data_IF_494072355286
#
_entry.id   IF_494072355286
#
_cell.length_a   1.000
_cell.length_b   1.000
_cell.length_c   1.000
_cell.angle_alpha   90.00
_cell.angle_beta   90.00
_cell.angle_gamma   90.00
#
_symmetry.space_group_name_H-M   'P 1'
#
loop_
_entity.id
_entity.type
_entity.pdbx_description
1 polymer ?
#
# COMPACT_ATOMS: atom_id res chain seq x y z
N UNK A 1 -19.85 30.81 17.77
CA UNK A 1 -19.24 32.20 17.67
C UNK A 1 -19.10 32.59 16.19
N UNK A 2 -18.63 32.26 15.78
CA UNK A 2 -17.71 32.39 14.28
C UNK A 2 -18.77 32.35 13.49
N UNK A 3 -19.83 31.64 13.19
CA UNK A 3 -20.76 31.30 12.15
C UNK A 3 -21.45 33.10 12.17
N UNK A 4 -21.82 33.28 13.65
CA UNK A 4 -22.44 34.37 14.05
C UNK A 4 -21.87 35.60 13.38
N UNK A 5 -20.54 36.06 13.63
CA UNK A 5 -19.04 36.75 13.09
C UNK A 5 -19.40 36.56 11.52
N UNK A 6 -19.35 35.58 11.18
CA UNK A 6 -19.25 35.84 9.71
C UNK A 6 -20.31 36.33 8.68
N UNK A 7 -21.75 35.66 9.67
CA UNK A 7 -23.08 35.81 9.08
C UNK A 7 -23.71 37.21 8.91
N UNK A 8 -23.18 38.01 10.05
CA UNK A 8 -23.34 39.53 10.45
C UNK A 8 -24.53 39.78 10.22
N UNK A 9 -25.18 40.78 9.73
CA UNK A 9 -26.29 41.33 9.99
C UNK A 9 -26.74 41.07 8.14
N UNK A 10 -26.51 40.33 7.79
CA UNK A 10 -27.15 40.14 6.17
C UNK A 10 -28.58 39.35 6.45
N UNK A 11 -29.33 40.35 6.51
CA UNK A 11 -30.86 40.75 5.71
C UNK A 11 -31.27 39.38 5.00
N UNK A 12 -30.24 38.83 3.69
CA UNK A 12 -30.49 37.46 2.55
C UNK A 12 -30.86 36.41 3.12
N UNK A 13 -30.84 35.86 4.71
CA UNK A 13 -30.35 34.28 4.86
C UNK A 13 -31.93 34.41 5.33
N UNK A 14 -32.71 33.98 4.70
CA UNK A 14 -34.19 33.83 5.16
C UNK A 14 -34.06 32.54 6.59
N UNK A 15 -33.23 31.79 6.43
CA UNK A 15 -33.42 30.61 7.39
C UNK A 15 -33.25 31.54 9.22
N UNK A 16 -32.35 32.39 9.20
CA UNK A 16 -32.06 33.51 10.24
C UNK A 16 -32.40 34.63 10.69
N UNK A 17 -33.65 34.75 9.62
CA UNK A 17 -34.49 35.57 9.94
C UNK A 17 -35.30 35.65 10.81
N UNK A 18 -34.82 35.13 12.18
CA UNK A 18 -35.95 35.17 13.40
C UNK A 18 -35.50 35.44 14.58
N UNK A 19 -36.10 35.51 16.06
CA UNK A 19 -36.14 36.02 16.76
C UNK A 19 -34.54 35.96 17.17
N UNK A 20 -34.30 34.83 17.60
CA UNK A 20 -33.12 34.13 17.90
C UNK A 20 -32.21 33.49 17.17
N UNK A 21 -31.38 34.18 16.30
CA UNK A 21 -30.37 33.33 15.19
C UNK A 21 -29.84 32.83 15.52
N UNK A 22 -29.63 32.55 17.02
CA UNK A 22 -28.03 31.78 17.56
C UNK A 22 -28.56 30.67 17.75
N UNK A 23 -29.68 30.61 18.39
CA UNK A 23 -30.63 29.35 18.93
C UNK A 23 -30.79 28.31 17.67
N UNK A 24 -31.24 28.89 16.44
CA UNK A 24 -31.39 28.15 15.31
C UNK A 24 -30.06 28.04 14.72
N UNK A 25 -28.85 28.17 14.09
CA UNK A 25 -28.44 28.22 14.28
C UNK A 25 -27.35 27.06 14.98
N UNK A 26 -27.80 27.16 16.18
CA UNK A 26 -27.18 25.95 17.31
C UNK A 26 -28.20 24.26 16.72
N UNK A 27 -29.56 24.62 16.50
CA UNK A 27 -30.29 23.62 16.56
C UNK A 27 -30.03 23.17 14.74
N UNK A 28 -30.15 24.09 13.91
CA UNK A 28 -29.03 23.64 12.39
C UNK A 28 -28.26 22.48 12.44
N UNK A 29 -27.23 23.12 12.85
CA UNK A 29 -26.09 22.11 13.40
C UNK A 29 -26.16 21.08 13.70
N UNK A 30 -27.03 20.74 15.33
CA UNK A 30 -27.64 19.58 15.78
C UNK A 30 -28.44 18.61 14.78
N UNK A 31 -29.17 19.02 14.33
CA UNK A 31 -29.51 18.04 13.12
C UNK A 31 -29.20 17.73 12.39
N UNK A 32 -28.04 18.80 11.70
CA UNK A 32 -27.09 17.76 10.78
C UNK A 32 -25.74 17.57 11.18
N UNK A 33 -25.53 17.49 12.35
CA UNK A 33 -24.06 17.09 13.39
C UNK A 33 -23.84 15.71 12.13
N UNK A 34 -24.63 14.69 12.31
CA UNK A 34 -24.44 13.55 11.57
C UNK A 34 -23.62 13.25 10.16
N UNK A 35 -24.69 14.39 9.17
CA UNK A 35 -24.49 14.47 7.98
C UNK A 35 -23.55 15.10 7.64
N UNK A 36 -23.13 16.02 8.25
CA UNK A 36 -21.53 16.89 8.37
C UNK A 36 -20.39 16.17 8.95
N UNK A 37 -20.92 15.09 9.76
CA UNK A 37 -19.69 14.20 10.54
C UNK A 37 -19.32 13.37 9.00
N UNK A 38 -20.59 12.74 8.57
CA UNK A 38 -20.24 11.53 7.52
C UNK A 38 -19.41 12.49 6.12
N UNK A 39 -19.39 13.69 5.77
CA UNK A 39 -18.28 14.47 5.09
C UNK A 39 -16.97 14.13 5.11
N UNK A 40 -16.11 13.19 4.59
CA UNK A 40 -14.66 13.14 4.93
C UNK A 40 -13.70 14.10 5.04
N UNK A 41 -14.03 15.56 4.19
CA UNK A 41 -12.92 16.54 3.91
C UNK A 41 -13.77 17.71 4.74
N UNK A 42 -13.53 17.93 6.17
CA UNK A 42 -13.86 19.05 6.58
C UNK A 42 -12.52 19.87 6.49
N UNK A 43 -12.94 21.69 6.61
CA UNK A 43 -11.61 22.20 6.25
C UNK A 43 -12.54 23.55 8.04
N UNK A 44 -11.51 23.54 8.87
CA UNK A 44 -11.86 24.40 10.09
C UNK A 44 -11.43 25.50 9.83
N UNK A 45 -12.62 26.88 9.47
CA UNK A 45 -12.14 28.09 8.91
C UNK A 45 -12.21 28.93 9.81
N UNK A 46 -11.77 28.58 11.18
CA UNK A 46 -12.06 30.09 12.11
C UNK A 46 -10.73 30.57 12.26
N UNK A 47 -10.70 31.88 12.09
CA UNK A 47 -9.78 32.59 12.52
C UNK A 47 -8.98 32.65 10.73
N UNK A 48 -9.81 31.99 9.88
CA UNK A 48 -8.93 31.93 8.66
C UNK A 48 -9.68 33.02 8.03
N UNK A 49 -8.36 33.57 6.61
CA UNK A 49 -8.59 34.52 5.69
C UNK A 49 -9.72 34.15 4.21
N UNK A 50 -10.09 34.64 3.78
CA UNK A 50 -10.66 33.58 2.29
C UNK A 50 -9.45 32.76 1.47
N UNK A 51 -8.25 33.62 1.44
CA UNK A 51 -7.32 33.14 0.74
C UNK A 51 -6.82 31.96 0.95
N UNK A 52 -6.45 31.78 2.40
CA UNK A 52 -6.20 30.74 3.54
C UNK A 52 -7.24 29.30 3.40
N UNK A 53 -8.60 29.59 3.30
CA UNK A 53 -9.83 28.75 3.10
C UNK A 53 -9.19 28.00 1.36
N UNK A 54 -9.58 29.38 0.47
CA UNK A 54 -9.51 28.55 -0.84
C UNK A 54 -7.93 27.72 -1.01
N UNK A 55 -6.71 27.67 -0.23
CA UNK A 55 -5.79 27.38 -0.73
C UNK A 55 -5.78 25.74 0.21
N UNK A 56 -6.52 25.77 0.82
CA UNK A 56 -6.67 24.03 1.98
C UNK A 56 -7.79 23.38 1.41
N UNK A 57 -9.15 24.21 0.74
CA UNK A 57 -10.11 23.45 -0.19
C UNK A 57 -9.39 23.30 -1.52
N UNK A 58 -8.27 23.85 -2.24
CA UNK A 58 -7.52 23.45 -3.46
C UNK A 58 -7.09 21.96 -3.26
N UNK A 59 -6.33 22.07 -2.14
CA UNK A 59 -5.56 21.29 -1.32
C UNK A 59 -6.09 19.62 -1.37
N UNK A 60 -7.29 19.76 -0.67
CA UNK A 60 -8.16 18.74 -0.66
C UNK A 60 -8.95 17.97 -1.95
N UNK A 61 -9.26 19.24 -3.48
CA UNK A 61 -9.89 18.89 -4.20
C UNK A 61 -8.58 18.43 -5.37
N UNK A 62 -6.97 18.40 -4.68
CA UNK A 62 -6.23 17.05 -5.57
C UNK A 62 -5.77 15.73 -4.78
N UNK A 63 -6.60 15.69 -4.34
CA UNK A 63 -7.08 14.27 -3.24
C UNK A 63 -8.20 13.06 -4.51
N UNK A 64 -7.07 12.42 -4.54
CA UNK A 64 -7.71 10.93 -5.48
C UNK A 64 -8.39 10.32 -4.23
N UNK A 65 -9.78 9.57 -4.78
CA UNK A 65 -9.94 8.71 -4.23
C UNK A 65 -10.51 7.54 -5.10
N UNK A 66 -9.97 6.38 -4.31
CA UNK A 66 -10.48 5.00 -4.54
C UNK A 66 -11.11 3.95 -3.82
N UNK A 67 -12.03 3.90 -4.43
CA UNK A 67 -12.60 2.35 -3.76
C UNK A 67 -12.48 1.32 -4.20
N UNK A 68 -12.46 0.65 -2.97
CA UNK A 68 -12.09 -1.13 -2.86
C UNK A 68 -12.92 -1.82 -2.48
N UNK A 69 -13.78 -2.71 -3.41
CA UNK A 69 -14.57 -3.69 -3.23
C UNK A 69 -13.75 -5.10 -2.50
N UNK A 70 -14.45 -5.76 -1.70
CA UNK A 70 -14.29 -7.12 -1.26
C UNK A 70 -15.65 -8.05 -1.14
N UNK A 71 -15.66 -8.76 -1.70
CA UNK A 71 -16.56 -10.47 -1.32
C UNK A 71 -16.27 -10.41 0.31
N UNK A 72 -17.86 -11.13 1.17
CA UNK A 72 -18.15 -11.25 2.05
C UNK A 72 -17.74 -12.92 1.89
N UNK A 73 -16.96 -13.40 3.18
CA UNK A 73 -16.84 -15.44 3.21
C UNK A 73 -15.56 -14.97 3.28
N UNK A 74 -15.02 -16.20 4.37
CA UNK A 74 -13.92 -16.94 4.14
C UNK A 74 -13.90 -17.67 3.01
N UNK A 75 -12.29 -17.96 2.37
CA UNK A 75 -12.05 -19.00 1.48
C UNK A 75 -13.26 -20.79 1.85
N UNK A 76 -13.39 -21.05 0.64
CA UNK A 76 -14.18 -22.06 0.98
C UNK A 76 -13.22 -23.44 0.98
N UNK A 77 -13.50 -23.91 2.45
CA UNK A 77 -12.56 -24.56 2.75
C UNK A 77 -13.12 -24.84 4.16
N UNK A 78 -13.60 -23.91 4.73
CA UNK A 78 -14.11 -23.92 6.36
C UNK A 78 -15.39 -23.55 6.92
N UNK A 79 -15.78 -24.53 7.26
CA UNK A 79 -17.11 -25.30 7.36
C UNK A 79 -17.75 -23.97 7.99
N UNK A 80 -19.28 -24.23 7.26
CA UNK A 80 -20.41 -22.79 6.79
C UNK A 80 -21.05 -22.79 8.85
N UNK A 81 -20.81 -21.83 9.00
CA UNK A 81 -21.61 -21.14 10.28
C UNK A 81 -22.17 -20.04 9.81
N UNK A 82 -23.37 -19.81 9.51
CA UNK A 82 -24.02 -19.01 9.02
C UNK A 82 -24.63 -17.70 9.89
N UNK A 83 -24.02 -17.73 11.19
CA UNK A 83 -24.07 -16.45 11.92
C UNK A 83 -22.58 -15.56 12.14
N UNK A 84 -22.74 -14.56 11.31
CA UNK A 84 -21.41 -13.68 11.39
C UNK A 84 -20.36 -13.34 10.42
N UNK A 85 -20.95 -13.90 9.06
CA UNK A 85 -20.18 -13.96 7.71
C UNK A 85 -20.27 -12.71 7.95
N UNK A 86 -18.87 -12.04 7.37
CA UNK A 86 -19.00 -10.32 7.05
C UNK A 86 -19.10 -10.36 5.90
N UNK A 87 -20.49 -9.67 5.69
CA UNK A 87 -20.63 -8.93 4.31
C UNK A 87 -20.15 -8.61 3.30
N UNK A 88 -20.21 -8.63 2.26
CA UNK A 88 -18.58 -7.70 1.39
C UNK A 88 -18.80 -6.06 2.16
N UNK A 89 -17.74 -5.97 1.87
CA UNK A 89 -17.56 -4.51 2.46
C UNK A 89 -16.83 -3.33 0.80
N UNK A 90 -16.69 -2.04 1.32
CA UNK A 90 -15.53 -1.30 0.56
C UNK A 90 -14.89 -0.49 1.80
N UNK A 91 -13.93 -0.24 1.29
CA UNK A 91 -13.25 0.80 1.66
C UNK A 91 -12.50 1.91 0.95
N UNK A 92 -11.90 2.57 1.49
CA UNK A 92 -11.67 4.07 1.02
C UNK A 92 -10.31 3.92 0.88
N UNK A 93 -9.21 4.64 -0.03
CA UNK A 93 -8.35 4.65 -0.18
C UNK A 93 -8.19 6.67 -0.54
N UNK A 94 -7.59 7.08 0.11
CA UNK A 94 -7.35 8.79 -0.16
C UNK A 94 -5.62 9.10 -0.45
N UNK A 95 -5.79 9.50 -1.79
CA UNK A 95 -4.43 9.76 -2.09
C UNK A 95 -4.09 11.25 -2.46
N UNK A 96 -3.37 12.09 -1.83
CA UNK A 96 -3.09 13.58 -1.80
C UNK A 96 -1.71 13.80 -1.15
N UNK A 97 -1.22 15.02 -1.63
CA UNK A 97 -0.38 15.84 -0.65
C UNK A 97 -1.12 16.66 0.83
N UNK A 98 -0.18 15.80 1.63
CA UNK A 98 -0.34 16.47 3.13
C UNK A 98 -2.22 15.95 3.31
N UNK A 99 -2.25 15.06 2.87
CA UNK A 99 -3.57 14.22 3.18
C UNK A 99 -3.48 13.32 5.03
N UNK A 100 -2.27 13.43 5.26
CA UNK A 100 -1.86 12.75 6.82
C UNK A 100 -2.89 13.57 7.79
N UNK A 101 -2.88 15.50 7.52
CA UNK A 101 -3.53 16.44 8.45
C UNK A 101 -4.80 16.41 8.81
N UNK A 102 -5.26 15.71 7.52
CA UNK A 102 -6.72 14.76 7.64
C UNK A 102 -7.20 13.63 8.11
N UNK A 103 -6.29 12.68 8.83
CA UNK A 103 -6.25 11.56 9.20
C UNK A 103 -7.72 11.01 10.30
N UNK A 104 -7.99 12.12 11.55
CA UNK A 104 -9.04 12.09 12.03
C UNK A 104 -10.43 12.69 11.52
N UNK A 105 -10.20 12.97 10.51
CA UNK A 105 -11.86 13.73 9.71
C UNK A 105 -12.01 11.98 9.22
N UNK A 106 -11.24 11.91 7.88
CA UNK A 106 -11.08 10.69 7.11
C UNK A 106 -11.52 9.31 8.32
N UNK A 107 -10.85 8.99 9.46
CA UNK A 107 -11.43 8.01 10.64
C UNK A 107 -12.39 7.81 10.59
N UNK A 108 -13.29 9.27 11.22
CA UNK A 108 -14.65 9.49 11.50
C UNK A 108 -15.88 8.90 10.18
N UNK A 109 -15.15 9.63 9.23
CA UNK A 109 -15.97 9.32 7.96
C UNK A 109 -16.21 8.18 7.78
N UNK A 110 -15.05 7.28 8.40
CA UNK A 110 -15.20 5.58 8.06
C UNK A 110 -15.48 5.18 9.06
N UNK A 111 -16.64 5.95 9.79
CA UNK A 111 -17.41 5.31 11.08
C UNK A 111 -16.46 4.83 12.34
N UNK A 112 -15.25 5.24 12.72
CA UNK A 112 -15.00 5.08 14.30
C UNK A 112 -15.54 6.33 14.88
N UNK A 113 -16.11 5.32 16.21
CA UNK A 113 -17.09 6.22 17.39
C UNK A 113 -16.02 7.46 17.59
N UNK A 114 -16.82 8.43 18.08
CA UNK A 114 -15.94 9.67 18.93
C UNK A 114 -15.57 9.08 19.90
N UNK A 115 -14.50 9.44 20.31
CA UNK A 115 -13.53 9.63 21.83
C UNK A 115 -13.60 8.11 21.99
N UNK A 116 -13.65 7.29 21.24
CA UNK A 116 -12.63 6.16 20.79
C UNK A 116 -11.10 6.08 20.83
N UNK A 117 -10.68 4.67 21.46
CA UNK A 117 -8.93 5.21 21.03
C UNK A 117 -8.19 4.36 20.32
N UNK A 118 -7.13 5.40 19.80
CA UNK A 118 -6.68 4.65 18.42
C UNK A 118 -5.14 4.36 18.97
N UNK A 119 -4.93 3.26 18.45
CA UNK A 119 -3.03 2.92 18.92
C UNK A 119 -2.44 2.97 17.49
N UNK A 120 -1.63 4.32 17.66
CA UNK A 120 -0.83 3.88 16.24
C UNK A 120 0.37 3.85 16.63
N UNK A 121 0.61 2.35 15.71
CA UNK A 121 1.66 1.52 15.53
C UNK A 121 2.66 2.12 14.49
N UNK A 122 3.78 2.46 14.98
CA UNK A 122 4.89 2.97 14.07
C UNK A 122 6.36 2.29 14.91
N UNK A 123 7.11 2.71 14.13
CA UNK A 123 8.77 2.15 14.33
C UNK A 123 9.80 3.62 14.65
N UNK A 124 10.84 3.21 15.35
CA UNK A 124 11.77 4.43 15.76
C UNK A 124 12.26 5.43 14.64
N UNK A 125 12.05 5.07 13.84
CA UNK A 125 12.43 5.77 12.17
C UNK A 125 11.18 6.62 11.76
N UNK A 126 10.33 5.80 11.97
CA UNK A 126 9.13 6.55 11.20
C UNK A 126 8.02 7.35 12.20
N UNK A 127 8.01 7.13 13.47
CA UNK A 127 7.22 7.58 14.65
C UNK A 127 7.64 9.07 14.91
N UNK A 128 9.04 9.66 15.13
CA UNK A 128 9.66 10.89 15.13
C UNK A 128 9.42 11.95 13.82
N UNK A 129 9.17 11.32 12.67
CA UNK A 129 8.94 12.16 11.46
C UNK A 129 7.43 12.53 11.69
N UNK A 130 6.55 11.42 11.60
CA UNK A 130 4.96 11.71 11.51
C UNK A 130 4.05 11.79 12.38
N UNK A 131 4.68 10.80 13.62
CA UNK A 131 3.63 10.13 14.85
C UNK A 131 2.87 11.52 15.74
N UNK A 132 3.50 12.52 15.39
CA UNK A 132 2.98 14.24 16.45
C UNK A 132 2.00 14.65 15.89
N UNK A 133 2.19 14.66 14.25
CA UNK A 133 1.16 15.19 12.98
C UNK A 133 0.21 14.24 12.84
N UNK A 134 0.13 12.80 12.90
CA UNK A 134 -1.24 11.49 13.48
C UNK A 134 -1.97 12.15 14.33
N UNK A 135 -1.25 12.03 15.44
CA UNK A 135 -1.68 12.04 16.83
C UNK A 135 -2.51 13.43 17.09
N UNK A 136 -1.94 14.84 16.49
CA UNK A 136 -2.44 16.24 16.64
C UNK A 136 -3.81 15.81 15.77
N UNK A 137 -3.59 15.09 14.51
CA UNK A 137 -4.77 15.46 13.63
C UNK A 137 -6.00 14.41 14.19
N UNK A 138 -5.52 13.35 15.26
CA UNK A 138 -6.46 12.63 15.73
C UNK A 138 -6.99 13.31 16.67
N UNK A 139 -6.69 13.52 17.80
CA UNK A 139 -6.56 14.70 19.13
C UNK A 139 -7.82 15.58 18.48
N UNK A 140 -7.35 16.28 17.25
CA UNK A 140 -8.49 17.53 17.11
C UNK A 140 -10.00 17.00 16.41
N UNK A 141 -10.12 15.70 15.89
CA UNK A 141 -11.26 15.23 15.66
C UNK A 141 -12.21 14.25 16.65
N UNK A 142 -11.30 14.71 17.72
CA UNK A 142 -11.99 13.84 18.85
C UNK A 142 -11.80 12.55 19.55
N UNK A 143 -10.82 12.10 18.70
CA UNK A 143 -9.85 10.82 19.13
C UNK A 143 -8.77 10.73 20.35
N UNK A 144 -8.71 9.57 21.14
CA UNK A 144 -8.02 9.47 21.90
C UNK A 144 -6.44 8.64 21.53
N UNK A 145 -6.28 9.54 20.56
CA UNK A 145 -4.84 8.11 20.51
C UNK A 145 -3.76 8.46 21.14
N UNK A 146 -3.05 7.16 20.98
CA UNK A 146 -1.34 6.87 22.05
C UNK A 146 -0.55 5.94 21.00
N UNK A 147 0.68 6.03 21.10
CA UNK A 147 1.55 5.55 20.03
C UNK A 147 1.62 4.21 21.10
N UNK A 148 2.51 3.12 19.94
CA UNK A 148 2.52 2.02 19.87
C UNK A 148 3.74 1.77 19.31
N UNK A 149 4.78 1.35 19.52
CA UNK A 149 6.16 1.21 18.82
C UNK A 149 6.48 -0.42 18.70
N UNK A 150 7.15 -0.57 17.50
CA UNK A 150 7.54 -2.14 17.19
C UNK A 150 9.13 -1.85 16.38
N UNK A 151 9.91 -2.49 16.76
CA UNK A 151 11.26 -2.64 16.03
C UNK A 151 11.47 -2.11 14.92
N UNK A 152 11.98 -1.64 14.10
CA UNK A 152 12.31 -1.77 12.63
C UNK A 152 13.32 -2.97 11.97
N UNK A 153 12.65 -3.14 10.74
CA UNK A 153 13.03 -4.23 10.15
C UNK A 153 12.19 -5.66 10.08
N UNK A 154 12.38 -6.56 8.76
CA UNK A 154 11.88 -7.25 8.56
C UNK A 154 11.84 -8.77 9.34
N UNK A 155 13.09 -8.44 10.30
CA UNK A 155 13.45 -9.58 11.36
C UNK A 155 12.84 -9.43 12.42
N UNK A 156 12.24 -8.16 12.79
CA UNK A 156 11.22 -8.62 13.59
C UNK A 156 9.29 -8.41 13.27
N UNK A 157 9.46 -8.94 12.36
CA UNK A 157 8.16 -9.36 11.25
C UNK A 157 7.87 -10.77 12.26
N UNK A 158 7.27 -10.70 13.23
CA UNK A 158 7.29 -11.66 14.20
C UNK A 158 6.25 -12.12 15.17
N UNK A 159 5.76 -13.11 15.50
CA UNK A 159 4.63 -13.20 16.63
C UNK A 159 4.77 -12.79 17.93
N UNK A 160 6.38 -12.79 18.39
CA UNK A 160 6.67 -12.23 19.57
C UNK A 160 6.61 -10.84 19.52
N UNK A 161 6.71 -10.19 17.99
CA UNK A 161 6.66 -8.69 18.18
C UNK A 161 4.55 -8.60 17.90
N UNK A 162 3.71 -9.01 17.61
CA UNK A 162 2.18 -8.95 18.08
C UNK A 162 2.03 -9.05 19.59
N UNK A 163 2.86 -10.08 20.04
CA UNK A 163 2.83 -10.46 21.53
C UNK A 163 2.77 -9.23 22.22
N UNK A 164 3.96 -8.59 22.00
CA UNK A 164 4.36 -7.46 22.71
C UNK A 164 3.30 -6.05 21.91
N UNK A 165 2.86 -6.19 20.49
CA UNK A 165 1.77 -4.94 20.59
C UNK A 165 0.51 -5.28 21.36
N UNK A 166 -0.20 -6.80 21.80
CA UNK A 166 -1.21 -6.64 22.60
C UNK A 166 -1.39 -6.16 24.15
N UNK A 167 0.35 -6.35 24.64
CA UNK A 167 0.07 -5.86 25.88
C UNK A 167 0.00 -4.36 25.98
N UNK A 168 0.95 -3.33 24.95
CA UNK A 168 0.42 -2.23 24.82
C UNK A 168 -1.06 -1.59 24.19
N UNK A 169 -1.75 -2.28 23.49
CA UNK A 169 -3.10 -2.16 23.20
C UNK A 169 -3.76 -1.81 24.68
N UNK A 170 -3.63 -2.78 25.55
CA UNK A 170 -4.13 -3.72 26.76
C UNK A 170 -3.89 -2.16 27.74
N UNK A 171 -2.52 -2.01 27.92
CA UNK A 171 -1.80 -0.66 28.63
C UNK A 171 -2.41 0.61 28.10
N UNK A 172 -2.85 0.90 26.91
CA UNK A 172 -3.13 2.13 26.31
C UNK A 172 -4.73 2.07 26.52
N UNK A 173 -5.48 0.96 27.04
CA UNK A 173 -6.95 0.44 27.43
C UNK A 173 -7.51 0.80 25.95
N UNK A 174 -7.19 0.03 24.86
CA UNK A 174 -8.04 -0.34 23.38
C UNK A 174 -8.99 -1.48 23.72
N UNK A 175 -9.77 -1.07 23.43
CA UNK A 175 -11.24 -1.69 23.49
C UNK A 175 -11.60 -2.14 21.97
N UNK A 176 -13.16 -2.52 22.09
CA UNK A 176 -13.49 -2.92 20.50
C UNK A 176 -13.84 -2.29 20.11
N UNK A 177 -14.25 -0.97 20.58
CA UNK A 177 -14.88 0.04 19.39
C UNK A 177 -13.46 1.04 18.96
N UNK A 178 -12.08 0.65 19.73
CA UNK A 178 -11.08 1.25 19.31
C UNK A 178 -10.69 1.29 17.65
N UNK A 179 -9.45 1.82 17.37
CA UNK A 179 -8.84 1.13 15.85
C UNK A 179 -7.64 1.01 16.12
N UNK A 180 -7.18 0.59 15.51
CA UNK A 180 -5.08 -0.05 15.16
C UNK A 180 -4.71 0.68 13.59
N UNK A 181 -4.31 1.77 14.28
CA UNK A 181 -3.55 2.69 12.95
C UNK A 181 -2.03 2.44 12.45
N UNK A 182 -1.79 2.00 11.31
CA UNK A 182 -0.67 1.57 10.98
C UNK A 182 0.05 2.86 10.44
N UNK A 183 1.28 3.58 10.90
CA UNK A 183 1.95 3.98 10.72
C UNK A 183 3.11 3.87 10.07
N UNK A 184 3.90 3.82 9.03
CA UNK A 184 5.00 2.72 8.48
C UNK A 184 4.93 2.25 7.02
N UNK A 185 6.21 1.55 6.73
CA UNK A 185 6.47 0.56 5.66
C UNK A 185 5.34 -0.58 5.72
N UNK A 186 5.66 -1.75 4.79
CA UNK A 186 5.13 -3.05 4.94
C UNK A 186 5.02 -3.46 6.10
N UNK A 187 6.23 -4.14 6.90
CA UNK A 187 6.48 -4.39 7.79
C UNK A 187 5.34 -4.01 9.37
N UNK A 188 5.26 -3.00 9.07
CA UNK A 188 4.58 -2.01 10.09
C UNK A 188 3.06 -2.58 9.95
N UNK A 189 2.78 -2.26 8.57
CA UNK A 189 1.38 -2.56 8.22
C UNK A 189 0.97 -3.77 7.93
N UNK A 190 1.78 -5.31 8.07
CA UNK A 190 1.34 -6.57 8.47
C UNK A 190 1.71 -6.95 10.08
N UNK A 191 2.34 -6.04 10.21
CA UNK A 191 2.45 -6.58 11.82
C UNK A 191 1.11 -6.33 12.73
N UNK A 192 0.78 -4.71 12.68
CA UNK A 192 0.02 -4.05 12.92
C UNK A 192 -1.62 -4.75 12.74
N UNK A 193 -1.90 -4.95 11.31
CA UNK A 193 -2.84 -5.66 10.65
C UNK A 193 -2.99 -7.18 10.95
N UNK A 194 -2.35 -7.49 11.55
CA UNK A 194 -2.52 -9.09 11.88
C UNK A 194 -2.69 -9.17 13.57
N UNK A 195 -2.09 -7.92 14.08
CA UNK A 195 -2.46 -7.81 15.37
C UNK A 195 -3.58 -7.07 15.72
N UNK A 196 -4.41 -6.36 15.01
CA UNK A 196 -5.36 -5.72 14.33
C UNK A 196 -6.88 -7.10 14.27
N UNK A 197 -6.37 -8.34 13.49
CA UNK A 197 -6.83 -9.24 13.33
C UNK A 197 -7.74 -10.21 14.12
N UNK A 198 -6.64 -10.27 15.28
CA UNK A 198 -6.57 -11.43 15.79
C UNK A 198 -6.75 -10.87 17.67
N UNK A 199 -6.62 -9.34 17.68
CA UNK A 199 -7.19 -8.69 18.76
C UNK A 199 -8.02 -8.85 19.18
N UNK A 200 -9.16 -9.05 20.29
CA UNK A 200 -10.52 -8.87 20.58
C UNK A 200 -10.96 -9.93 20.01
N UNK A 201 -10.45 -10.57 19.00
CA UNK A 201 -11.71 -11.20 17.22
C UNK A 201 -11.11 -10.22 16.56
N UNK A 202 -10.76 -9.41 16.44
CA UNK A 202 -10.70 -8.87 15.14
C UNK A 202 -11.38 -7.30 15.68
N UNK A 203 -11.07 -6.42 15.24
CA UNK A 203 -11.10 -4.53 15.83
C UNK A 203 -10.66 -3.99 14.22
N UNK A 204 -11.09 -2.61 14.54
CA UNK A 204 -10.91 -1.58 13.44
C UNK A 204 -9.08 -1.57 13.06
N UNK A 205 -8.96 -1.63 11.32
CA UNK A 205 -7.84 -1.42 11.07
C UNK A 205 -7.60 -0.30 10.37
N UNK A 206 -6.49 0.46 10.18
CA UNK A 206 -6.35 1.84 9.19
C UNK A 206 -5.18 2.08 8.93
N UNK A 207 -4.70 2.23 7.68
CA UNK A 207 -3.53 1.77 6.77
C UNK A 207 -3.00 3.71 6.55
N UNK A 208 -1.86 3.65 7.16
CA UNK A 208 -0.98 5.01 6.70
C UNK A 208 0.79 4.64 6.47
N UNK A 209 0.69 4.16 5.14
CA UNK A 209 1.82 3.82 4.62
C UNK A 209 2.56 5.00 4.35
N UNK A 210 4.14 4.62 4.44
CA UNK A 210 5.19 5.71 4.46
C UNK A 210 6.30 4.84 3.23
N UNK A 211 6.20 3.98 3.14
CA UNK A 211 7.21 3.42 2.23
C UNK A 211 6.60 3.34 0.52
N UNK A 212 7.43 3.78 -0.65
CA UNK A 212 6.24 3.76 -2.06
C UNK A 212 6.07 2.03 -2.06
N UNK A 213 6.78 1.42 -1.85
CA UNK A 213 6.36 0.16 -1.92
C UNK A 213 5.20 -0.46 -1.62
N UNK A 214 4.82 -0.04 -0.28
CA UNK A 214 3.48 0.34 0.75
C UNK A 214 2.24 0.90 0.28
N UNK A 215 2.37 1.85 -0.51
CA UNK A 215 1.66 2.81 -1.16
C UNK A 215 1.03 2.33 -2.42
N UNK A 216 1.95 1.45 -2.96
CA UNK A 216 1.49 0.76 -4.26
C UNK A 216 1.11 -0.68 -4.45
N UNK A 217 1.70 -1.46 -3.38
CA UNK A 217 1.30 -2.52 -3.37
C UNK A 217 1.08 -3.32 -2.03
N UNK A 218 1.70 -2.75 -0.73
CA UNK A 218 1.51 -3.62 0.75
C UNK A 218 -0.04 -3.70 1.27
N UNK A 219 -0.52 -1.98 1.05
CA UNK A 219 -1.67 -1.83 1.46
C UNK A 219 -3.07 -1.93 1.38
N UNK A 220 -2.57 -2.75 0.18
CA UNK A 220 -3.85 -3.42 -0.46
C UNK A 220 -3.97 -4.81 -0.37
N UNK A 221 -5.22 -5.35 -0.68
CA UNK A 221 -5.66 -6.53 -0.47
C UNK A 221 -5.83 -7.33 0.91
N UNK A 222 -5.68 -6.56 2.28
CA UNK A 222 -5.53 -7.17 2.76
C UNK A 222 -5.05 -8.37 3.69
N UNK A 223 -3.88 -9.03 3.07
CA UNK A 223 -3.30 -10.43 3.30
C UNK A 223 -1.94 -8.98 4.59
N UNK A 224 -1.92 -9.75 6.07
CA UNK A 224 -1.37 -9.20 6.99
C UNK A 224 -0.67 -10.70 7.68
N UNK A 225 0.27 -10.47 8.40
CA UNK A 225 1.29 -11.46 8.78
C UNK A 225 2.60 -11.63 9.11
N UNK A 226 2.84 -12.65 9.64
CA UNK A 226 4.52 -12.79 10.58
C UNK A 226 5.30 -13.57 9.48
N UNK A 227 6.47 -13.92 10.02
CA UNK A 227 7.22 -14.41 9.52
C UNK A 227 7.70 -15.80 10.55
N UNK A 228 7.61 -16.82 10.18
CA UNK A 228 8.49 -18.26 11.07
C UNK A 228 9.39 -18.04 10.64
N UNK A 229 10.26 -18.74 11.08
CA UNK A 229 12.12 -19.12 10.97
C UNK A 229 11.95 -20.67 10.05
N UNK A 230 10.27 -21.16 9.50
CA UNK A 230 10.79 -21.82 8.10
C UNK A 230 10.52 -20.68 7.07
N UNK A 231 10.18 -19.58 6.92
CA UNK A 231 9.57 -18.69 6.04
C UNK A 231 8.74 -17.85 6.01
N UNK A 232 9.00 -16.73 5.44
CA UNK A 232 7.70 -15.83 5.48
C UNK A 232 6.84 -15.69 5.14
N UNK A 233 5.78 -14.56 5.99
CA UNK A 233 4.41 -14.76 5.88
C UNK A 233 3.72 -16.36 6.06
N UNK A 234 4.17 -16.82 6.64
CA UNK A 234 3.47 -18.10 7.36
C UNK A 234 2.26 -18.50 7.98
N UNK A 235 2.28 -16.97 8.63
CA UNK A 235 1.23 -16.53 9.64
C UNK A 235 0.74 -15.87 9.44
N UNK A 236 -0.85 -15.78 9.10
CA UNK A 236 -1.29 -14.23 8.88
C UNK A 236 -2.86 -14.41 9.12
N UNK A 237 -3.43 -13.27 8.48
CA UNK A 237 -5.38 -13.02 8.22
C UNK A 237 -5.29 -12.55 7.16
N UNK A 238 -6.54 -12.37 6.71
CA UNK A 238 -6.55 -11.22 5.79
C UNK A 238 -8.12 -10.59 6.27
N UNK A 239 -7.14 -9.04 6.51
CA UNK A 239 -8.03 -7.88 7.20
C UNK A 239 -7.70 -7.05 6.05
N UNK A 240 -9.14 -7.07 6.18
CA UNK A 240 -8.96 -5.85 4.94
C UNK A 240 -9.42 -4.50 5.94
N UNK A 241 -8.14 -3.06 5.39
CA UNK A 241 -8.55 -1.97 6.53
C UNK A 241 -9.90 -1.51 6.27
N UNK A 242 -10.42 -0.57 6.98
CA UNK A 242 -11.43 0.37 7.27
C UNK A 242 -11.27 1.45 6.26
N UNK A 243 -9.74 1.84 5.65
CA UNK A 243 -9.36 2.76 5.24
C UNK A 243 -8.04 3.17 4.94
N UNK A 244 -7.02 3.79 4.30
CA UNK A 244 -5.77 3.51 3.44
C UNK A 244 -5.89 5.12 3.19
N UNK A 245 -4.91 5.60 3.81
CA UNK A 245 -4.41 6.78 3.63
C UNK A 245 -2.72 7.19 3.37
N UNK A 246 -2.90 7.53 1.66
CA UNK A 246 -1.43 8.18 1.05
C UNK A 246 -1.06 9.46 0.86
N UNK A 247 0.16 9.63 2.02
CA UNK A 247 0.47 11.09 1.25
C UNK A 247 1.85 11.04 0.83
N UNK A 248 1.90 11.06 -0.94
CA UNK A 248 3.23 11.36 -1.28
C UNK A 248 4.42 12.03 -0.33
N UNK A 249 4.09 12.88 -0.08
CA UNK A 249 5.22 14.04 0.66
C UNK A 249 5.79 13.61 1.55
N UNK A 250 5.43 12.01 2.36
CA UNK A 250 6.41 11.71 3.15
C UNK A 250 7.60 10.64 2.62
N UNK A 251 7.19 10.71 1.37
CA UNK A 251 8.42 9.98 0.62
C UNK A 251 9.91 11.09 0.42
N UNK A 252 10.20 12.46 0.74
CA UNK A 252 10.81 13.26 0.78
C UNK A 252 12.05 12.63 2.10
N UNK A 253 11.52 12.15 3.02
CA UNK A 253 12.32 11.24 3.93
C UNK A 253 12.48 9.99 3.43
N UNK A 254 12.16 9.62 2.30
CA UNK A 254 12.31 8.06 2.30
C UNK A 254 13.89 7.61 1.92
N UNK A 255 14.79 6.64 2.15
CA UNK A 255 16.04 6.65 1.31
C UNK A 255 15.85 5.94 0.21
N UNK A 256 16.64 6.42 -0.74
CA UNK A 256 16.62 6.44 -2.35
C UNK A 256 16.73 4.80 -2.78
N UNK A 257 17.03 3.65 -1.80
CA UNK A 257 17.06 2.23 -1.62
C UNK A 257 15.57 1.66 -1.76
N UNK A 258 14.62 2.21 -1.20
CA UNK A 258 13.43 1.95 -1.04
C UNK A 258 12.36 2.88 -2.02
N UNK A 259 12.73 4.13 -2.40
CA UNK A 259 11.58 4.62 -3.41
C UNK A 259 12.21 3.08 -4.27
N UNK A 260 13.56 2.87 -4.83
CA UNK A 260 13.32 1.91 -5.77
C UNK A 260 12.72 0.87 -5.46
N UNK A 261 12.89 0.18 -4.58
CA UNK A 261 11.84 -0.93 -4.10
C UNK A 261 10.29 -0.40 -5.08
N UNK A 262 9.53 0.19 -4.55
CA UNK A 262 8.74 0.86 -4.84
C UNK A 262 8.11 1.21 -6.23
N UNK A 263 9.36 1.24 -7.31
CA UNK A 263 9.16 1.84 -8.28
C UNK A 263 9.01 0.67 -9.16
N UNK A 264 10.07 -0.10 -9.04
CA UNK A 264 9.80 -1.57 -9.52
C UNK A 264 8.39 -2.25 -9.37
N UNK A 265 7.61 -1.96 -8.29
CA UNK A 265 6.44 -2.40 -8.07
C UNK A 265 5.46 -1.52 -9.08
N UNK A 266 5.78 -0.28 -9.15
CA UNK A 266 4.87 0.74 -10.82
C UNK A 266 5.51 0.67 -11.53
N UNK A 267 6.40 -0.24 -11.89
CA UNK A 267 6.94 -0.75 -13.25
C UNK A 267 6.39 -1.94 -13.55
N UNK A 268 6.34 -2.63 -12.66
CA UNK A 268 5.44 -4.12 -12.88
C UNK A 268 4.74 -3.75 -13.10
N UNK A 269 3.47 -3.15 -12.22
CA UNK A 269 2.08 -2.45 -12.82
C UNK A 269 1.58 -2.31 -14.57
N UNK A 270 2.73 -1.31 -14.56
CA UNK A 270 3.02 -0.78 -16.12
C UNK A 270 2.92 -1.92 -16.94
N UNK A 271 3.90 -2.59 -16.71
CA UNK A 271 3.64 -3.92 -17.36
C UNK A 271 2.72 -4.81 -17.52
N UNK A 272 2.05 -4.96 -16.34
CA UNK A 272 1.00 -6.03 -16.14
C UNK A 272 -0.50 -5.23 -17.12
N UNK A 273 -1.30 -4.15 -16.65
CA UNK A 273 -2.06 -3.48 -16.71
C UNK A 273 -2.00 -2.17 -17.21
N UNK A 274 -1.08 -1.27 -16.85
CA UNK A 274 -1.06 0.13 -17.18
C UNK A 274 0.17 0.34 -18.04
N UNK A 275 -0.12 0.64 -19.36
CA UNK A 275 0.92 0.50 -20.85
C UNK A 275 0.85 2.64 -20.50
N UNK A 276 0.30 3.38 -20.17
CA UNK A 276 -0.19 4.70 -20.15
C UNK A 276 0.87 5.65 -18.52
N UNK A 277 0.60 4.20 -17.85
CA UNK A 277 1.74 4.28 -16.61
C UNK A 277 3.18 4.33 -16.85
N UNK A 278 3.69 2.81 -18.00
CA UNK A 278 4.76 2.64 -18.04
C UNK A 278 5.14 3.66 -18.62
N UNK A 279 4.83 4.11 -20.07
CA UNK A 279 4.96 5.32 -21.16
C UNK A 279 5.30 6.70 -20.14
N UNK A 280 4.58 7.12 -19.11
CA UNK A 280 4.92 8.06 -18.46
C UNK A 280 5.82 7.80 -17.75
N UNK A 281 6.27 7.01 -16.76
CA UNK A 281 7.85 6.52 -16.60
C UNK A 281 8.85 6.25 -17.42
N UNK A 282 8.74 5.98 -18.63
CA UNK A 282 9.50 5.69 -19.56
C UNK A 282 9.84 7.44 -19.72
N UNK A 283 9.04 8.51 -19.96
CA UNK A 283 9.28 10.17 -20.56
C UNK A 283 10.02 10.87 -18.99
N UNK A 284 9.50 10.09 -17.66
CA UNK A 284 9.75 10.31 -16.28
C UNK A 284 11.48 10.48 -16.47
N UNK A 285 12.11 9.26 -16.71
CA UNK A 285 13.90 9.44 -17.06
C UNK A 285 14.40 10.52 -17.47
N UNK A 286 14.16 11.55 -18.00
CA UNK A 286 14.93 12.91 -18.49
C UNK A 286 15.04 13.40 -16.98
N UNK A 287 14.00 13.09 -16.13
CA UNK A 287 13.65 13.92 -14.86
C UNK A 287 14.25 13.47 -13.43
N UNK A 288 14.95 11.89 -14.10
CA UNK A 288 15.37 10.85 -12.68
C UNK A 288 16.33 11.82 -11.78
N UNK A 289 16.39 11.48 -10.66
CA UNK A 289 17.57 12.89 -10.26
C UNK A 289 18.40 11.31 -10.24
N UNK A 290 18.59 10.39 -10.36
CA UNK A 290 19.86 9.24 -11.04
C UNK A 290 20.34 9.38 -12.03
N UNK A 291 19.99 10.52 -12.80
CA UNK A 291 20.15 10.83 -14.59
C UNK A 291 20.83 12.14 -14.38
N UNK A 292 20.71 13.07 -13.46
CA UNK A 292 20.68 14.64 -13.34
C UNK A 292 20.79 14.89 -12.08
N UNK A 293 21.78 15.63 -11.10
CA UNK A 293 22.25 16.14 -10.26
C UNK A 293 21.23 16.92 -9.68
N UNK A 294 19.96 17.21 -10.59
CA UNK A 294 18.86 18.63 -10.37
C UNK A 294 17.42 18.63 -10.05
N UNK A 295 17.19 17.57 -9.70
CA UNK A 295 15.88 17.75 -8.95
C UNK A 295 14.86 16.65 -8.05
N UNK A 296 14.62 16.73 -6.46
CA UNK A 296 14.45 15.41 -6.47
C UNK A 296 13.21 14.70 -7.38
N UNK A 297 12.98 13.73 -7.69
CA UNK A 297 11.81 12.43 -8.32
C UNK A 297 10.64 12.95 -7.03
N UNK A 298 9.57 13.60 -7.66
CA UNK A 298 8.25 13.50 -7.06
C UNK A 298 7.37 12.36 -7.33
N UNK A 299 6.96 11.45 -6.74
CA UNK A 299 6.24 10.74 -7.05
C UNK A 299 5.05 11.18 -7.01
N UNK A 300 3.94 11.32 -8.33
CA UNK A 300 2.76 12.06 -8.02
C UNK A 300 1.76 10.75 -7.62
N UNK A 301 0.78 11.67 -7.00
CA UNK A 301 -0.62 11.02 -6.73
C UNK A 301 -0.81 10.52 -7.66
N UNK A 302 -1.07 10.81 -8.91
CA UNK A 302 -2.04 10.49 -9.85
C UNK A 302 -1.23 8.96 -10.56
N UNK A 303 0.32 9.13 -10.26
CA UNK A 303 1.24 7.81 -10.63
C UNK A 303 0.79 6.70 -9.49
N UNK A 304 0.66 7.13 -8.73
CA UNK A 304 0.31 6.04 -7.14
C UNK A 304 -0.95 5.49 -7.30
N UNK A 305 -2.11 6.21 -7.97
CA UNK A 305 -3.53 6.01 -8.09
C UNK A 305 -3.36 4.64 -9.22
N UNK A 306 -2.53 4.98 -10.03
CA UNK A 306 -2.35 4.30 -11.37
C UNK A 306 -1.83 2.84 -10.95
N UNK A 307 -0.97 3.04 -10.57
CA UNK A 307 -0.26 1.48 -9.90
C UNK A 307 -1.15 1.30 -9.30
N UNK A 308 -2.44 1.60 -7.95
CA UNK A 308 -2.43 0.95 -7.23
C UNK A 308 -4.29 0.40 -8.18
N UNK A 309 -4.83 1.15 -9.14
CA UNK A 309 -5.91 0.98 -9.97
C UNK A 309 -5.68 -1.10 -10.31
N UNK A 310 -4.36 -1.20 -11.43
CA UNK A 310 -3.62 -2.39 -11.46
C UNK A 310 -4.07 -3.42 -10.51
N UNK A 311 -3.70 -3.34 -9.07
CA UNK A 311 -3.63 -4.12 -7.84
C UNK A 311 -4.97 -4.28 -7.39
N UNK A 312 -5.90 -3.09 -7.18
CA UNK A 312 -7.18 -3.42 -6.74
C UNK A 312 -7.82 -4.15 -8.21
N UNK A 313 -8.06 -4.33 -8.69
CA UNK A 313 -9.04 -4.55 -10.33
C UNK A 313 -8.52 -6.04 -9.59
N UNK A 314 -7.49 -6.41 -9.81
CA UNK A 314 -6.47 -8.01 -9.65
C UNK A 314 -7.72 -8.55 -8.58
N UNK A 315 -6.97 -7.57 -6.99
CA UNK A 315 -7.54 -8.43 -5.87
C UNK A 315 -9.02 -7.71 -5.63
N UNK A 316 -10.02 -7.51 -6.45
CA UNK A 316 -11.53 -7.21 -6.51
C UNK A 316 -11.83 -8.79 -7.47
N UNK A 317 -10.80 -8.88 -8.22
CA UNK A 317 -11.70 -10.05 -9.05
C UNK A 317 -11.19 -11.86 -8.50
N UNK A 318 -9.90 -11.12 -7.58
CA UNK A 318 -9.11 -12.46 -7.31
C UNK A 318 -8.53 -12.25 -5.67
N UNK A 319 -9.48 -12.45 -4.74
CA UNK A 319 -9.42 -11.75 -3.49
C UNK A 319 -8.48 -12.59 -2.69
N UNK A 320 -8.74 -13.83 -2.99
CA UNK A 320 -8.04 -15.31 -2.24
C UNK A 320 -7.05 -15.68 -3.00
N UNK A 321 -6.60 -15.40 -3.93
CA UNK A 321 -5.60 -15.80 -5.03
C UNK A 321 -5.62 -17.13 -5.41
N UNK A 322 -7.00 -17.42 -5.96
CA UNK A 322 -6.92 -18.50 -6.53
C UNK A 322 -6.71 -18.91 -7.85
N UNK A 323 -5.93 -17.90 -8.69
CA UNK A 323 -5.95 -17.59 -10.31
C UNK A 323 -5.51 -16.35 -10.45
N UNK A 324 -5.99 -15.42 -11.07
CA UNK A 324 -5.94 -14.29 -11.32
C UNK A 324 -4.91 -13.02 -10.70
N UNK A 325 -5.38 -13.23 -9.70
CA UNK A 325 -4.12 -12.61 -8.85
C UNK A 325 -2.21 -13.45 -8.79
N UNK A 326 -2.30 -14.41 -9.10
CA UNK A 326 -0.90 -14.84 -10.01
C UNK A 326 -0.22 -13.70 -10.71
N UNK A 327 -1.06 -13.45 -11.52
CA UNK A 327 -0.59 -12.09 -12.47
C UNK A 327 0.48 -11.23 -11.62
N UNK A 328 -0.29 -10.71 -10.73
CA UNK A 328 0.72 -10.09 -9.53
C UNK A 328 2.25 -10.47 -9.34
N UNK A 329 2.91 -11.47 -9.13
CA UNK A 329 4.31 -12.17 -9.05
C UNK A 329 4.85 -12.29 -10.84
N UNK A 330 4.72 -11.48 -11.49
CA UNK A 330 6.00 -10.59 -12.41
C UNK A 330 6.45 -10.64 -12.06
N UNK A 331 8.08 -11.09 -12.40
CA UNK A 331 9.34 -11.42 -12.13
C UNK A 331 9.94 -11.99 -10.34
N UNK A 332 8.69 -11.91 -9.51
CA UNK A 332 8.82 -12.62 -8.27
C UNK A 332 9.46 -14.08 -8.54
N UNK A 333 9.03 -15.05 -9.17
CA UNK A 333 9.77 -16.17 -9.49
C UNK A 333 10.80 -16.52 -8.93
N UNK A 334 11.82 -15.48 -10.15
CA UNK A 334 13.11 -15.48 -10.27
C UNK A 334 13.75 -14.29 -8.82
N UNK A 335 12.86 -13.25 -8.89
CA UNK A 335 13.18 -12.17 -7.81
C UNK A 335 13.43 -13.06 -6.52
N UNK A 336 12.22 -13.82 -5.58
CA UNK A 336 12.55 -14.41 -4.51
C UNK A 336 13.61 -15.51 -4.27
N UNK A 337 14.26 -16.11 -5.40
CA UNK A 337 14.88 -16.82 -5.31
C UNK A 337 16.42 -16.40 -5.29
N UNK A 338 16.31 -15.00 -6.03
CA UNK A 338 17.82 -14.14 -5.94
C UNK A 338 17.81 -13.46 -4.43
N UNK A 339 16.76 -13.03 -3.84
CA UNK A 339 16.56 -12.58 -2.59
C UNK A 339 16.63 -13.75 -1.63
N UNK A 340 16.53 -15.16 -2.32
CA UNK A 340 17.01 -15.95 -0.36
C UNK A 340 18.16 -16.75 -0.83
N UNK A 341 19.26 -16.73 -2.34
CA UNK A 341 20.10 -17.11 -2.61
C UNK A 341 20.88 -15.61 -1.98
N UNK A 342 21.13 -14.32 -1.71
CA UNK A 342 21.50 -13.71 -0.90
C UNK A 342 21.60 -13.04 0.33
N UNK A 343 20.41 -14.24 0.98
CA UNK A 343 20.89 -13.61 2.69
C UNK A 343 19.88 -12.70 2.27
N UNK A 344 18.80 -12.14 1.59
CA UNK A 344 18.09 -11.08 1.69
C UNK A 344 18.90 -9.80 1.54
N UNK A 345 20.15 -9.65 1.22
CA UNK A 345 20.86 -8.46 1.14
C UNK A 345 20.56 -7.92 -0.14
N UNK A 346 20.26 -8.67 -0.99
CA UNK A 346 19.42 -8.11 -2.28
C UNK A 346 17.89 -7.52 -1.95
N UNK A 347 17.95 -6.10 -2.01
CA UNK A 347 15.89 -5.98 -1.28
C UNK A 347 15.26 -6.35 -2.81
N UNK A 348 14.10 -6.42 -1.68
CA UNK A 348 12.88 -6.80 -2.74
C UNK A 348 13.08 -6.21 -4.03
N UNK A 349 12.73 -5.16 -4.12
CA UNK A 349 12.24 -4.27 -5.34
C UNK A 349 13.85 -4.58 -6.71
N UNK A 350 14.73 -4.49 -6.20
CA UNK A 350 16.14 -5.12 -6.82
C UNK A 350 15.61 -6.25 -7.42
N UNK A 351 15.48 -7.24 -6.19
CA UNK A 351 15.14 -8.57 -6.96
C UNK A 351 13.78 -8.93 -7.99
N UNK A 352 12.91 -8.05 -7.41
CA UNK A 352 11.71 -8.28 -8.57
C UNK A 352 12.16 -7.51 -10.29
N UNK A 353 13.05 -6.48 -9.84
CA UNK A 353 13.92 -5.66 -11.53
C UNK A 353 14.14 -6.87 -12.01
N UNK A 354 15.05 -7.68 -11.43
CA UNK A 354 16.37 -8.63 -12.36
C UNK A 354 15.14 -9.26 -12.78
N UNK A 355 14.19 -9.96 -11.80
CA UNK A 355 13.39 -11.62 -12.20
C UNK A 355 12.11 -10.75 -13.62
N UNK A 356 12.03 -9.11 -13.88
CA UNK A 356 11.00 -9.10 -15.13
C UNK A 356 11.83 -8.60 -15.78
N UNK A 357 13.09 -8.79 -16.18
CA UNK A 357 13.96 -8.99 -16.98
C UNK A 357 14.17 -9.99 -18.08
N UNK A 358 14.50 -10.97 -16.51
CA UNK A 358 14.57 -12.25 -16.75
C UNK A 358 13.22 -13.57 -17.70
N UNK A 359 12.20 -13.06 -17.13
CA UNK A 359 10.67 -13.06 -17.31
C UNK A 359 10.48 -12.38 -18.53
N UNK A 360 10.90 -11.41 -19.29
CA UNK A 360 10.94 -10.61 -20.26
C UNK A 360 11.49 -11.49 -21.39
N UNK A 361 13.02 -11.84 -21.21
CA UNK A 361 13.93 -12.64 -22.17
C UNK A 361 13.33 -13.98 -21.87
N UNK A 362 12.40 -14.49 -21.14
CA UNK A 362 12.32 -15.89 -21.56
C UNK A 362 11.01 -15.60 -22.14
N UNK A 363 10.18 -14.92 -22.36
CA UNK A 363 9.18 -14.19 -23.35
C UNK A 363 9.50 -14.43 -24.38
N UNK A 364 10.93 -13.73 -24.66
CA UNK A 364 10.96 -13.41 -26.24
C UNK A 364 11.45 -14.47 -26.38
N UNK A 365 12.52 -15.36 -26.31
CA UNK A 365 13.15 -16.58 -26.04
C UNK A 365 12.63 -18.39 -27.12
N UNK A 366 10.72 -17.97 -26.13
CA UNK A 366 10.19 -18.51 -26.53
C UNK A 366 8.97 -18.47 -27.96
N UNK A 367 9.57 -17.07 -28.02
CA UNK A 367 8.61 -16.59 -29.24
C UNK A 367 7.10 -16.37 -29.07
N UNK A 368 7.18 -15.86 -27.53
CA UNK A 368 5.52 -15.41 -27.08
C UNK A 368 5.94 -13.59 -26.84
N UNK A 369 7.06 -12.44 -27.00
CA UNK A 369 6.94 -11.67 -26.51
C UNK A 369 7.84 -11.01 -28.13
N UNK A 370 8.09 -9.87 -28.46
CA UNK A 370 9.34 -9.23 -29.42
C UNK A 370 10.43 -9.34 -27.91
N UNK A 371 11.29 -9.32 -28.93
CA UNK A 371 12.94 -9.13 -27.87
C UNK A 371 12.71 -7.62 -27.46
N UNK A 372 12.62 -6.74 -28.52
CA UNK A 372 12.29 -5.17 -27.81
C UNK A 372 11.37 -5.12 -26.66
N UNK A 373 10.73 -6.24 -26.14
CA UNK A 373 9.85 -5.59 -24.94
C UNK A 373 11.13 -5.83 -23.69
N UNK A 374 11.49 -6.84 -23.46
CA UNK A 374 13.07 -6.76 -22.74
C UNK A 374 13.89 -5.85 -22.60
N UNK A 375 14.35 -5.31 -23.69
CA UNK A 375 14.90 -4.43 -23.46
C UNK A 375 14.29 -3.07 -22.88
N UNK A 376 13.55 -2.58 -23.54
CA UNK A 376 12.58 -1.58 -22.99
C UNK A 376 12.24 -1.83 -20.92
N UNK A 377 11.63 -3.33 -20.70
CA UNK A 377 11.98 -3.30 -19.34
C UNK A 377 13.14 -2.85 -18.99
N UNK A 378 14.27 -3.29 -19.45
CA UNK A 378 15.65 -3.23 -18.69
C UNK A 378 15.66 -1.43 -18.48
N UNK A 379 15.51 -1.07 -19.85
CA UNK A 379 16.08 0.24 -19.82
C UNK A 379 15.09 1.12 -19.47
N UNK A 380 14.51 1.06 -18.71
CA UNK A 380 13.38 2.07 -17.69
C UNK A 380 13.88 1.10 -16.25
N UNK A 381 14.11 0.13 -15.88
CA UNK A 381 14.82 -0.24 -14.64
C UNK A 381 16.08 0.36 -14.37
N UNK A 382 16.90 0.02 -15.41
CA UNK A 382 18.36 0.79 -15.20
C UNK A 382 18.15 2.25 -15.24
N UNK A 383 17.39 2.92 -15.66
CA UNK A 383 17.18 4.55 -15.70
C UNK A 383 16.50 5.21 -14.73
N UNK A 384 16.06 4.32 -13.90
CA UNK A 384 15.73 4.45 -12.22
C UNK A 384 16.74 3.48 -11.52
N UNK A 385 17.70 3.55 -11.72
CA UNK A 385 18.62 2.78 -10.88
C UNK A 385 18.31 1.26 -10.22
N UNK A 386 17.89 0.58 -10.93
CA UNK A 386 17.42 -0.15 -9.99
C UNK A 386 18.73 -1.91 -11.19
N UNK A 387 19.12 -2.51 -10.47
CA UNK A 387 19.91 -3.78 -10.93
C UNK A 387 18.99 -4.47 -12.19
N UNK A 388 19.46 -4.73 -13.51
CA UNK A 388 19.33 -5.48 -14.57
C UNK A 388 19.89 -6.80 -14.33
N UNK A 389 20.94 -6.74 -14.26
CA UNK A 389 21.66 -8.13 -14.28
C UNK A 389 21.95 -9.03 -12.96
N UNK A 390 21.67 -10.42 -13.42
CA UNK A 390 21.58 -11.40 -12.09
C UNK A 390 22.92 -11.49 -11.37
N UNK A 391 22.90 -11.42 -10.23
CA UNK A 391 24.40 -11.69 -9.67
C UNK A 391 24.82 -13.21 -9.71
N UNK A 392 26.35 -13.03 -9.41
CA UNK A 392 26.65 -14.40 -10.19
C UNK A 392 26.80 -15.23 -8.88
N UNK A 393 25.50 -15.85 -8.96
CA UNK A 393 25.22 -17.22 -8.46
C UNK A 393 24.98 -18.43 -9.42
N UNK A 394 25.39 -19.65 -9.08
CA UNK A 394 24.80 -20.57 -9.90
C UNK A 394 23.58 -20.60 -10.40
N UNK A 395 23.18 -20.83 -11.60
CA UNK A 395 21.62 -20.93 -12.62
C UNK A 395 21.20 -22.06 -11.90
N UNK A 396 22.04 -23.06 -11.51
CA UNK A 396 21.03 -24.53 -11.16
C UNK A 396 20.73 -24.02 -9.82
N UNK A 397 21.29 -23.62 -8.57
CA UNK A 397 21.06 -23.00 -7.71
C UNK A 397 20.17 -21.75 -7.88
N UNK A 398 20.34 -21.12 -8.75
CA UNK A 398 18.44 -20.32 -8.66
C UNK A 398 17.73 -21.24 -9.45
N UNK A 399 17.67 -22.05 -9.95
CA UNK A 399 16.74 -22.85 -10.50
C UNK A 399 15.88 -23.78 -9.38
N UNK A 400 16.52 -24.57 -8.54
CA UNK A 400 16.88 -25.34 -7.40
C UNK A 400 15.56 -24.38 -6.08
N UNK A 401 16.17 -22.80 -6.09
CA UNK A 401 16.42 -21.94 -5.17
C UNK A 401 14.30 -21.82 -5.61
N UNK A 402 13.92 -21.79 -6.73
CA UNK A 402 12.58 -21.30 -7.62
C UNK A 402 11.78 -22.89 -7.04
N UNK A 403 12.23 -24.00 -7.52
CA UNK A 403 11.54 -25.33 -7.50
C UNK A 403 11.37 -25.70 -5.96
N UNK A 404 12.11 -25.28 -5.00
CA UNK A 404 11.99 -26.14 -3.59
C UNK A 404 10.27 -25.52 -2.92
N UNK A 405 10.21 -24.20 -3.32
CA UNK A 405 9.46 -23.68 -2.78
C UNK A 405 7.92 -24.08 -3.02
N UNK A 406 7.81 -24.74 -4.62
CA UNK A 406 6.68 -25.50 -5.10
C UNK A 406 6.51 -26.66 -4.89
N UNK A 407 7.78 -27.83 -4.63
CA UNK A 407 8.05 -28.90 -4.38
C UNK A 407 7.20 -29.11 -3.08
N UNK A 408 7.18 -28.02 -2.31
CA UNK A 408 6.19 -28.50 -1.07
C UNK A 408 4.57 -28.45 -1.00
N UNK A 409 4.34 -27.53 -2.13
CA UNK A 409 3.32 -27.42 -2.52
C UNK A 409 2.48 -28.61 -3.29
N UNK A 410 3.29 -29.20 -3.99
CA UNK A 410 2.43 -30.11 -5.22
C UNK A 410 2.56 -29.21 -6.34
N UNK A 411 2.69 -28.25 -6.35
CA UNK A 411 1.95 -27.65 -7.96
C UNK A 411 3.40 -27.19 -9.09
N UNK A 412 3.16 -27.12 -10.03
CA UNK A 412 3.91 -26.99 -11.11
C UNK A 412 4.50 -25.32 -10.58
N UNK A 413 5.69 -25.52 -11.59
CA UNK A 413 6.11 -23.95 -11.50
C UNK A 413 4.76 -22.81 -12.54
N UNK A 414 4.70 -21.81 -11.74
CA UNK A 414 3.84 -20.84 -12.69
C UNK A 414 4.89 -19.52 -13.10
N UNK A 415 4.79 -19.15 -14.11
CA UNK A 415 5.81 -18.05 -14.55
C UNK A 415 4.30 -16.99 -14.70
N UNK A 416 4.76 -15.74 -15.00
CA UNK A 416 4.44 -14.51 -15.42
C UNK A 416 5.21 -14.06 -16.34
N UNK A 417 4.85 -14.08 -17.65
CA UNK A 417 5.49 -13.71 -18.69
C UNK A 417 4.90 -12.24 -19.79
N UNK A 418 5.47 -11.37 -19.81
CA UNK A 418 5.12 -10.00 -20.83
C UNK A 418 4.84 -10.37 -21.90
N UNK A 419 4.21 -10.31 -22.69
CA UNK A 419 3.63 -10.36 -23.93
C UNK A 419 4.14 -9.23 -24.57
N UNK A 420 3.08 -7.96 -24.00
CA UNK A 420 3.45 -6.48 -24.51
C UNK A 420 3.58 -6.08 -23.29
N UNK A 421 3.73 -4.46 -23.01
CA UNK A 421 3.57 -3.68 -21.93
C UNK A 421 1.83 -3.41 -21.69
N UNK A 422 1.46 -4.08 -20.56
CA UNK A 422 -0.25 -3.62 -20.41
C UNK A 422 -0.78 -5.55 -20.76
N UNK A 423 0.20 -6.59 -20.89
CA UNK A 423 -0.35 -7.59 -21.29
C UNK A 423 0.30 -8.51 -21.18
N UNK A 424 0.03 -9.60 -20.00
CA UNK A 424 0.96 -10.98 -19.29
C UNK A 424 -0.07 -12.27 -19.99
N UNK A 425 0.89 -13.14 -19.52
CA UNK A 425 0.32 -14.46 -19.53
C UNK A 425 1.01 -15.41 -18.54
N UNK A 426 -0.36 -16.45 -17.92
CA UNK A 426 0.42 -17.41 -16.96
C UNK A 426 0.98 -18.27 -17.67
N UNK A 427 2.03 -19.01 -17.16
CA UNK A 427 2.94 -19.96 -17.80
C UNK A 427 2.91 -21.41 -16.97
N UNK A 428 3.23 -22.62 -17.47
CA UNK A 428 3.48 -24.08 -16.62
C UNK A 428 4.50 -24.32 -17.32
N UNK A 429 4.61 -24.24 -18.14
CA UNK A 429 5.41 -25.09 -19.79
C UNK A 429 6.92 -24.20 -20.11
N UNK A 430 7.45 -23.66 -19.35
CA UNK A 430 8.48 -22.48 -19.47
C UNK A 430 9.75 -23.70 -18.99
N UNK A 431 10.47 -24.35 -19.85
CA UNK A 431 11.62 -24.98 -19.84
C UNK A 431 12.56 -24.68 -19.22
N UNK A 432 13.43 -26.21 -18.34
CA UNK A 432 14.21 -25.32 -17.29
C UNK A 432 15.33 -24.92 -18.26
N UNK A 433 15.90 -25.19 -19.69
CA UNK A 433 16.83 -24.72 -20.42
C UNK A 433 16.92 -23.32 -20.64
N UNK A 434 15.71 -22.83 -20.92
CA UNK A 434 15.71 -21.42 -21.61
C UNK A 434 15.62 -20.40 -20.14
N UNK A 435 15.18 -21.16 -18.92
CA UNK A 435 15.31 -20.35 -17.68
C UNK A 435 16.85 -20.16 -18.16
N UNK A 436 17.78 -20.98 -17.25
CA UNK A 436 19.51 -21.32 -17.45
C UNK A 436 19.78 -20.17 -18.24
N UNK A 437 19.29 -20.73 -19.87
CA UNK A 437 20.28 -19.79 -21.00
C UNK A 437 19.84 -18.31 -20.26
N UNK A 438 18.73 -17.82 -20.27
CA UNK A 438 18.51 -16.57 -20.06
C UNK A 438 19.15 -16.24 -18.51
N UNK A 439 19.25 -16.65 -17.88
CA UNK A 439 19.99 -16.21 -16.41
C UNK A 439 21.66 -16.65 -16.92
N UNK A 440 21.71 -17.53 -17.30
CA UNK A 440 23.26 -17.15 -17.95
C UNK A 440 23.85 -15.74 -18.67
N UNK A 441 22.65 -15.14 -19.34
CA UNK A 441 22.78 -14.25 -20.39
C UNK A 441 23.33 -12.77 -19.42
N UNK A 442 22.57 -13.18 -18.07
CA UNK A 442 21.94 -12.04 -17.51
C UNK A 442 23.34 -11.59 -16.45
N UNK A 443 24.23 -12.53 -16.55
CA UNK A 443 24.97 -13.16 -15.97
C UNK A 443 25.20 -13.76 -14.33
N UNK A 444 24.49 -14.97 -14.24
CA UNK A 444 24.47 -15.87 -13.50
C UNK A 444 25.56 -16.79 -14.38
N UNK A 445 26.76 -17.28 -12.97
CA UNK A 445 27.50 -18.19 -13.52
C UNK A 445 27.11 -19.71 -14.24
N UNK A 446 27.63 -20.05 -14.89
CA UNK A 446 26.77 -21.89 -15.59
C UNK A 446 27.86 -22.39 -16.36
N UNK A 447 27.66 -23.73 -15.03
CA UNK A 447 28.52 -24.71 -15.50
C UNK A 447 28.83 -25.01 -17.42
N UNK A 448 29.95 -24.98 -17.50
CA UNK A 448 30.57 -24.82 -18.95
C UNK A 448 30.33 -26.59 -19.90
#
# INVERSE_FOLDING_TARGET
NEVLRRVGDDNNRPLLNVPDPRAEIERLLAVRREAYAAIPWQVDTTGLSVEEVAARVIEIAGVVTLPVRYPGGAPSGLAESTAGRPQGGQYEIYIGDRVLAHVGSLLRAAGAPEGSRVAVVSNPVVAPLYGAQVEAALRSAGFRPFACSIPDGEQHKTLTTVATLYEQFLAGGLDRSGTVLSLGGGVTGDVAGFAAATFMRGIRFVQVPTTLLAMVDASVGGKTGVDLPQGKNLVGAFKQPALVIIDPTVLATLPAEEIHSGLAEMIKHGVIAAPDLFAELEKGIRYSPFTTHHAPFAVRSSQIARALRVKIEIVEEDPFEQGLRAVLNLGHTVGHALEKLSDFALRHGEAVGIGMVAAARIAAELGRANPSLADRIEALLAAWGLPVGCPPFDADAIWEAMAYDKKRRGRSLLWVLPRAVGQVEIAEDVPPRVVRSVLCSMGARCEG
#
